data_IF_742153826951
#
_entry.id   IF_742153826951
#
_cell.length_a   1.000
_cell.length_b   1.000
_cell.length_c   1.000
_cell.angle_alpha   90.00
_cell.angle_beta   90.00
_cell.angle_gamma   90.00
#
_symmetry.space_group_name_H-M   'P 1'
#
loop_
_entity.id
_entity.type
_entity.pdbx_description
1 polymer ?
#
# COMPACT_ATOMS: atom_id res chain seq x y z
N UNK A 1 13.93 -7.14 -5.63
CA UNK A 1 12.91 -7.29 -6.59
C UNK A 1 13.99 -5.96 -7.60
N UNK A 2 13.84 -5.79 -9.17
CA UNK A 2 14.76 -5.05 -9.68
C UNK A 2 13.69 -3.56 -9.97
N UNK A 3 14.38 -2.45 -9.49
CA UNK A 3 13.75 -1.49 -9.47
C UNK A 3 12.55 -1.04 -10.48
N UNK A 4 12.77 -1.41 -11.24
CA UNK A 4 11.73 -1.46 -13.04
C UNK A 4 10.93 -2.24 -12.94
N UNK A 5 11.07 -3.25 -12.20
CA UNK A 5 10.02 -4.58 -11.90
C UNK A 5 8.57 -3.78 -10.89
N UNK A 6 9.52 -3.16 -9.84
CA UNK A 6 8.67 -2.64 -8.72
C UNK A 6 7.32 -1.28 -9.90
N UNK A 7 8.67 -0.81 -10.22
CA UNK A 7 8.05 0.62 -10.86
C UNK A 7 6.67 -0.43 -11.65
N UNK A 8 6.69 -1.15 -12.43
CA UNK A 8 5.63 -1.91 -13.35
C UNK A 8 4.68 -2.26 -12.70
N UNK A 9 4.70 -3.21 -11.44
CA UNK A 9 3.93 -3.65 -10.40
C UNK A 9 3.07 -2.45 -10.12
N UNK A 10 3.37 -1.18 -9.70
CA UNK A 10 2.96 -0.16 -9.29
C UNK A 10 2.00 0.72 -10.29
N UNK A 11 2.53 0.98 -11.04
CA UNK A 11 1.57 1.10 -12.55
C UNK A 11 -0.05 0.18 -12.78
N UNK A 12 0.47 -1.00 -12.73
CA UNK A 12 -0.34 -1.78 -12.68
C UNK A 12 -1.14 -2.34 -11.59
N UNK A 13 -0.49 -1.73 -10.46
CA UNK A 13 -1.99 -1.18 -9.29
C UNK A 13 -3.13 -0.83 -9.25
N UNK A 14 -4.23 -1.41 -8.55
CA UNK A 14 -5.21 -0.94 -8.05
C UNK A 14 -5.47 -1.03 -6.89
N UNK A 15 -6.88 -0.44 -6.32
CA UNK A 15 -7.25 0.42 -5.39
C UNK A 15 -7.12 -0.72 -4.02
N UNK A 16 -7.70 -2.26 -4.14
CA UNK A 16 -7.25 -2.90 -3.56
C UNK A 16 -6.11 -3.72 -3.11
N UNK A 17 -4.80 -3.30 -4.35
CA UNK A 17 -3.95 -3.85 -4.05
C UNK A 17 -2.98 -3.11 -2.79
N UNK A 18 -3.45 -1.58 -3.63
CA UNK A 18 -3.07 -0.47 -2.46
C UNK A 18 -3.00 -0.05 -0.94
N UNK A 19 -4.70 -0.79 -0.67
CA UNK A 19 -4.96 -0.99 0.65
C UNK A 19 -4.64 -2.21 1.02
N UNK A 20 -4.00 -3.14 0.53
CA UNK A 20 -3.80 -4.50 1.42
C UNK A 20 -2.26 -4.85 1.39
N UNK A 21 -1.60 -4.01 0.41
CA UNK A 21 -0.10 -4.39 0.18
C UNK A 21 0.88 -4.23 1.59
N UNK A 22 1.40 -5.05 1.77
CA UNK A 22 2.92 -4.66 2.82
C UNK A 22 3.79 -4.75 2.53
N UNK A 23 3.99 -4.34 1.14
CA UNK A 23 5.55 -3.81 0.44
C UNK A 23 5.90 -2.52 0.57
N UNK A 24 6.82 -2.29 1.24
CA UNK A 24 7.02 -0.84 1.36
C UNK A 24 7.53 -0.14 0.44
N UNK A 25 8.56 -1.47 -0.16
CA UNK A 25 9.00 -0.72 -1.40
C UNK A 25 7.89 -0.32 -2.95
N UNK A 26 6.52 -1.20 -2.83
CA UNK A 26 5.21 -1.40 -3.78
C UNK A 26 4.90 -0.07 -3.79
N UNK A 27 4.68 -0.02 -2.18
CA UNK A 27 3.59 1.55 -1.68
C UNK A 27 4.66 2.56 -1.78
N UNK A 28 5.63 2.48 -2.12
CA UNK A 28 6.09 4.39 -2.13
C UNK A 28 6.65 3.85 -4.03
N UNK A 29 6.24 3.08 -4.40
CA UNK A 29 6.25 3.09 -6.28
C UNK A 29 4.98 3.76 -6.48
N UNK A 30 3.76 2.82 -5.88
CA UNK A 30 2.42 3.16 -6.60
C UNK A 30 1.96 4.81 -5.65
N UNK A 31 2.92 5.34 -4.58
CA UNK A 31 2.51 6.80 -4.04
C UNK A 31 3.00 7.74 -5.08
N UNK A 32 4.07 7.09 -5.73
CA UNK A 32 5.16 7.86 -6.81
C UNK A 32 4.66 7.90 -8.68
N UNK A 33 3.96 7.50 -8.34
CA UNK A 33 3.38 6.66 -9.64
C UNK A 33 1.96 7.05 -10.07
N UNK A 34 1.54 6.70 -9.24
CA UNK A 34 -0.64 6.82 -9.14
C UNK A 34 -0.95 7.66 -8.19
N UNK A 35 -0.59 8.98 -7.94
CA UNK A 35 -1.18 9.67 -6.87
C UNK A 35 -2.93 9.52 -6.67
N UNK A 36 -3.46 8.94 -7.69
CA UNK A 36 -4.86 8.77 -7.42
C UNK A 36 -5.47 7.47 -6.77
N UNK A 37 -4.33 6.42 -6.23
CA UNK A 37 -4.13 5.38 -5.24
C UNK A 37 -3.89 5.87 -3.97
N UNK A 38 -3.12 7.03 -3.59
CA UNK A 38 -2.69 7.46 -2.49
C UNK A 38 -3.75 7.30 -1.21
N UNK A 39 -4.77 7.54 -1.62
CA UNK A 39 -5.72 7.53 -0.47
C UNK A 39 -6.02 5.98 -0.01
N UNK A 40 -5.58 4.96 -0.88
CA UNK A 40 -5.79 4.22 -0.80
C UNK A 40 -5.02 3.29 0.13
N UNK A 41 -3.45 4.00 0.02
CA UNK A 41 -2.58 3.70 0.78
C UNK A 41 -2.45 3.94 1.53
N UNK A 42 -2.75 5.45 2.19
CA UNK A 42 -3.48 5.46 3.69
C UNK A 42 -4.53 5.04 4.44
N UNK A 43 -5.49 4.38 3.77
CA UNK A 43 -6.74 3.31 4.48
C UNK A 43 -5.64 1.60 4.70
N UNK A 44 -4.67 1.77 4.36
CA UNK A 44 -4.18 0.38 4.59
C UNK A 44 -3.64 -0.26 5.71
N UNK A 45 -4.73 -0.52 6.48
CA UNK A 45 -5.02 -1.17 8.07
C UNK A 45 -3.62 -2.19 8.23
N UNK A 46 -2.96 -2.99 7.04
CA UNK A 46 -2.00 -3.86 7.83
C UNK A 46 -0.86 -2.72 8.08
N UNK A 47 -0.23 -1.54 7.56
CA UNK A 47 0.22 -0.61 8.38
C UNK A 47 0.01 -0.21 9.90
N UNK A 48 -1.27 -0.50 10.88
CA UNK A 48 -1.46 -0.33 11.90
C UNK A 48 -1.44 -1.50 12.34
N UNK A 49 -0.71 -2.64 12.89
CA UNK A 49 -1.21 -3.56 13.74
C UNK A 49 -1.58 -3.52 14.67
N UNK A 50 -0.93 -2.55 15.39
CA UNK A 50 -0.84 -2.12 16.97
C UNK A 50 -2.76 -0.91 17.07
N UNK A 51 -2.65 -0.48 15.84
CA UNK A 51 -3.74 -0.04 16.51
C UNK A 51 -5.35 -0.78 15.76
N UNK A 52 -4.90 -1.96 14.59
CA UNK A 52 -6.02 -2.81 14.88
C UNK A 52 -6.50 -3.84 16.41
N UNK A 53 -5.08 -4.13 16.42
CA UNK A 53 -5.38 -4.78 17.67
C UNK A 53 -5.69 -4.27 18.99
N UNK A 54 -5.96 -2.30 18.74
CA UNK A 54 -6.63 -1.82 19.65
C UNK A 54 -8.17 -1.94 19.63
N UNK A 55 -8.27 -1.76 18.56
CA UNK A 55 -9.65 -2.07 18.03
C UNK A 55 -10.56 -3.17 18.30
N UNK A 56 -9.55 -4.26 18.61
CA UNK A 56 -10.58 -6.07 18.68
C UNK A 56 -10.27 -5.99 20.07
N UNK A 57 -9.65 -5.40 20.52
CA UNK A 57 -9.42 -5.31 22.10
C UNK A 57 -10.84 -4.56 22.96
N UNK A 58 -11.68 -4.03 22.52
CA UNK A 58 -12.52 -3.41 22.43
C UNK A 58 -13.86 -3.41 22.64
#
# INVERSE_FOLDING_TARGET
MDAEQTRQAALAADRDLAASTTDFALQAAIAANRPDLVDALALNTSLYADLRTWVDEQ
#
